data_IF_876831690781
#
_entry.id   IF_876831690781
#
_cell.length_a   1.000
_cell.length_b   1.000
_cell.length_c   1.000
_cell.angle_alpha   90.00
_cell.angle_beta   90.00
_cell.angle_gamma   90.00
#
_symmetry.space_group_name_H-M   'P 1'
#
loop_
_entity.id
_entity.type
_entity.pdbx_description
1 polymer ?
#
# COMPACT_ATOMS: atom_id res chain seq x y z
N UNK A 1 -61.09 7.33 -9.53
CA UNK A 1 -59.57 7.51 -10.03
C UNK A 1 -59.47 8.21 -11.66
N UNK A 2 -60.30 7.61 -12.37
CA UNK A 2 -61.31 7.77 -13.46
C UNK A 2 -62.06 8.57 -13.86
N UNK A 3 -62.87 9.36 -13.60
CA UNK A 3 -63.33 10.09 -13.24
C UNK A 3 -62.64 11.42 -13.00
N UNK A 4 -61.86 11.70 -11.79
CA UNK A 4 -60.98 13.14 -12.04
C UNK A 4 -59.66 13.30 -12.64
N UNK A 5 -59.81 12.04 -13.64
CA UNK A 5 -58.71 12.10 -15.26
C UNK A 5 -59.26 12.86 -16.16
N UNK A 6 -60.55 12.08 -16.52
CA UNK A 6 -61.65 12.93 -17.03
C UNK A 6 -61.77 14.45 -17.02
N UNK A 7 -62.16 15.14 -15.76
CA UNK A 7 -62.32 16.65 -15.50
C UNK A 7 -61.20 16.86 -15.39
N UNK A 8 -60.05 16.44 -15.40
CA UNK A 8 -58.60 16.79 -15.92
C UNK A 8 -58.04 17.33 -17.20
N UNK A 9 -58.81 16.40 -17.82
CA UNK A 9 -58.41 16.21 -19.65
C UNK A 9 -59.39 17.35 -19.72
N UNK A 10 -60.68 17.55 -19.46
CA UNK A 10 -61.56 18.42 -19.95
C UNK A 10 -61.51 20.02 -19.67
N UNK A 11 -60.77 19.75 -18.72
CA UNK A 11 -59.81 21.61 -18.05
C UNK A 11 -58.94 21.97 -18.75
N UNK A 12 -57.81 20.60 -19.31
CA UNK A 12 -57.06 21.13 -19.92
C UNK A 12 -57.60 21.80 -21.59
N UNK A 13 -58.56 20.56 -22.05
CA UNK A 13 -58.84 20.96 -23.68
C UNK A 13 -59.40 22.33 -23.43
N UNK A 14 -60.39 22.89 -22.35
CA UNK A 14 -61.39 24.13 -22.54
C UNK A 14 -60.04 25.47 -21.88
N UNK A 15 -58.90 25.20 -21.54
CA UNK A 15 -57.79 25.95 -20.94
C UNK A 15 -57.12 26.19 -22.59
N UNK A 16 -56.94 25.05 -23.79
CA UNK A 16 -56.23 25.52 -25.09
C UNK A 16 -57.24 26.09 -25.82
N UNK A 17 -58.48 25.73 -25.55
CA UNK A 17 -59.10 26.55 -26.91
C UNK A 17 -59.43 28.05 -26.43
N UNK A 18 -58.90 28.54 -25.61
CA UNK A 18 -58.78 29.97 -25.02
C UNK A 18 -57.76 30.71 -25.53
N UNK A 19 -56.68 29.97 -25.47
CA UNK A 19 -55.44 30.26 -25.76
C UNK A 19 -55.04 31.46 -27.27
N UNK A 20 -54.41 32.39 -27.23
CA UNK A 20 -54.26 32.95 -28.08
C UNK A 20 -53.30 32.35 -29.17
N UNK A 21 -53.23 31.93 -30.66
CA UNK A 21 -52.00 31.11 -31.63
C UNK A 21 -50.68 31.32 -31.00
N UNK A 22 -50.41 32.65 -30.68
CA UNK A 22 -48.88 32.55 -29.90
C UNK A 22 -48.47 32.04 -29.08
N UNK A 23 -49.27 32.39 -28.04
CA UNK A 23 -49.34 31.43 -26.52
C UNK A 23 -49.35 30.45 -26.94
N UNK A 24 -50.08 29.50 -27.91
CA UNK A 24 -50.38 28.11 -28.25
C UNK A 24 -49.21 27.53 -28.75
N UNK A 25 -48.14 28.54 -29.77
CA UNK A 25 -47.31 28.06 -30.31
C UNK A 25 -45.52 28.25 -29.28
N UNK A 26 -45.35 29.07 -28.37
CA UNK A 26 -44.93 29.29 -27.43
C UNK A 26 -45.24 28.07 -26.65
N UNK A 27 -45.77 27.41 -26.42
CA UNK A 27 -46.44 26.25 -25.03
C UNK A 27 -45.78 24.94 -26.02
N UNK A 28 -46.28 24.69 -27.29
CA UNK A 28 -45.77 23.89 -28.07
C UNK A 28 -43.87 23.64 -27.64
N UNK A 29 -43.40 24.85 -28.34
CA UNK A 29 -41.77 25.14 -28.35
C UNK A 29 -41.58 25.01 -26.79
N UNK A 30 -41.69 25.24 -25.98
CA UNK A 30 -41.56 24.85 -24.59
C UNK A 30 -41.67 23.36 -24.34
N UNK A 31 -42.84 22.62 -24.42
CA UNK A 31 -42.80 21.29 -24.54
C UNK A 31 -42.23 20.56 -25.01
N UNK A 32 -41.73 21.10 -26.65
CA UNK A 32 -40.71 20.36 -27.51
C UNK A 32 -39.04 20.27 -26.81
N UNK A 33 -38.86 21.59 -26.18
CA UNK A 33 -37.23 21.47 -25.29
C UNK A 33 -37.64 20.56 -24.07
N UNK A 34 -38.72 20.67 -23.40
CA UNK A 34 -38.60 20.18 -22.14
C UNK A 34 -38.61 18.46 -22.16
N UNK A 35 -39.37 18.35 -23.83
CA UNK A 35 -39.07 16.51 -23.54
C UNK A 35 -37.71 17.11 -24.64
N UNK A 36 -37.10 16.92 -25.31
CA UNK A 36 -35.86 16.99 -25.63
C UNK A 36 -34.57 17.48 -24.97
N UNK A 37 -35.00 18.02 -23.50
CA UNK A 37 -33.73 18.03 -22.67
C UNK A 37 -34.42 16.84 -21.58
N UNK A 38 -35.13 16.47 -21.49
CA UNK A 38 -35.51 14.92 -20.59
C UNK A 38 -34.74 13.76 -21.69
N UNK A 39 -34.87 13.76 -22.43
CA UNK A 39 -34.55 12.51 -23.47
C UNK A 39 -32.89 12.72 -23.31
N UNK A 40 -32.02 13.65 -23.21
CA UNK A 40 -30.76 14.27 -22.87
C UNK A 40 -30.39 13.46 -22.31
N UNK A 41 -31.08 14.25 -20.79
CA UNK A 41 -30.27 13.65 -19.64
C UNK A 41 -30.83 12.33 -19.52
N UNK A 42 -32.23 12.11 -19.76
CA UNK A 42 -32.29 10.41 -19.35
C UNK A 42 -31.30 9.36 -20.39
N UNK A 43 -30.60 9.92 -21.56
CA UNK A 43 -29.47 9.31 -22.62
C UNK A 43 -28.40 9.10 -21.75
N UNK A 44 -28.07 10.89 -20.91
CA UNK A 44 -26.45 10.60 -19.65
C UNK A 44 -26.64 9.41 -18.92
N UNK A 45 -27.85 9.63 -18.14
CA UNK A 45 -27.80 8.55 -17.00
C UNK A 45 -27.76 7.71 -17.24
N UNK A 46 -28.61 7.03 -18.31
CA UNK A 46 -27.99 5.54 -19.34
C UNK A 46 -26.78 5.17 -19.43
N UNK A 47 -26.31 6.39 -19.93
CA UNK A 47 -24.97 5.88 -20.28
C UNK A 47 -23.53 5.67 -18.70
N UNK A 48 -24.24 6.90 -18.21
CA UNK A 48 -23.56 6.58 -17.13
C UNK A 48 -24.13 5.48 -16.43
N UNK A 49 -25.11 4.98 -16.13
CA UNK A 49 -25.41 3.75 -15.29
C UNK A 49 -24.80 2.46 -16.41
N UNK A 50 -24.60 2.29 -17.15
CA UNK A 50 -23.78 1.67 -18.21
C UNK A 50 -22.24 1.98 -17.61
N UNK A 51 -21.84 2.91 -17.75
CA UNK A 51 -20.52 3.14 -17.56
C UNK A 51 -20.28 2.26 -16.00
N UNK A 52 -21.34 2.93 -14.92
CA UNK A 52 -20.83 2.42 -13.48
C UNK A 52 -21.17 0.80 -13.55
N UNK A 53 -21.83 0.23 -14.42
CA UNK A 53 -21.79 -1.17 -14.30
C UNK A 53 -20.55 -1.69 -15.03
N UNK A 54 -20.29 -1.50 -16.12
CA UNK A 54 -18.81 -1.98 -16.42
C UNK A 54 -17.78 -1.73 -16.03
N UNK A 55 -17.41 -0.83 -15.07
CA UNK A 55 -16.48 -0.08 -13.84
C UNK A 55 -16.17 -1.25 -12.81
N UNK A 56 -17.30 -1.49 -12.38
CA UNK A 56 -17.73 -2.23 -11.03
C UNK A 56 -17.42 -4.21 -11.68
N UNK A 57 -17.69 -4.25 -13.02
CA UNK A 57 -17.85 -5.67 -13.42
C UNK A 57 -16.26 -6.13 -13.74
N UNK A 58 -15.22 -5.01 -14.18
CA UNK A 58 -14.40 -4.86 -14.17
C UNK A 58 -13.67 -5.06 -12.90
N UNK A 59 -13.75 -4.56 -12.18
CA UNK A 59 -13.28 -4.51 -11.06
C UNK A 59 -13.46 -5.79 -9.96
N UNK A 60 -14.78 -6.33 -10.00
CA UNK A 60 -15.30 -7.89 -9.70
C UNK A 60 -14.90 -8.91 -10.50
N UNK A 61 -14.12 -8.78 -11.67
CA UNK A 61 -13.30 -9.79 -12.36
C UNK A 61 -12.33 -10.54 -11.78
N UNK A 62 -12.89 -11.80 -11.14
CA UNK A 62 -12.00 -12.82 -10.75
C UNK A 62 -11.21 -13.95 -12.18
N UNK A 63 -10.28 -13.35 -12.26
CA UNK A 63 -9.52 -14.48 -13.11
C UNK A 63 -9.22 -15.60 -12.98
N UNK A 64 -9.33 -17.18 -13.62
CA UNK A 64 -9.21 -18.26 -13.28
C UNK A 64 -8.68 -18.65 -13.81
N UNK A 65 -7.80 -18.46 -15.30
CA UNK A 65 -7.08 -18.58 -16.44
C UNK A 65 -6.04 -18.15 -16.95
N UNK A 66 -4.55 -17.93 -16.50
CA UNK A 66 -3.77 -17.21 -17.38
C UNK A 66 -3.28 -17.93 -18.65
N UNK A 67 -2.69 -16.98 -19.36
CA UNK A 67 -1.88 -17.24 -20.57
C UNK A 67 -0.56 -17.50 -20.31
N UNK A 68 0.56 -18.29 -20.52
CA UNK A 68 1.72 -17.74 -21.31
C UNK A 68 2.39 -17.02 -22.23
N UNK A 69 2.43 -15.79 -22.17
CA UNK A 69 2.76 -14.55 -23.02
C UNK A 69 3.85 -15.27 -23.69
N UNK A 70 5.19 -15.27 -23.09
CA UNK A 70 6.23 -15.68 -23.09
C UNK A 70 6.61 -16.35 -21.97
N UNK A 71 7.90 -17.65 -22.38
CA UNK A 71 8.74 -18.22 -21.51
C UNK A 71 10.38 -18.30 -22.31
N UNK A 72 11.06 -18.04 -21.49
CA UNK A 72 12.44 -17.85 -22.06
C UNK A 72 13.28 -18.98 -21.78
N UNK A 73 13.99 -20.24 -21.52
CA UNK A 73 15.10 -20.73 -20.91
C UNK A 73 16.40 -19.46 -20.69
N UNK A 74 16.42 -19.53 -19.77
CA UNK A 74 18.00 -18.97 -18.93
C UNK A 74 19.11 -19.32 -18.36
N UNK A 75 20.13 -19.45 -18.47
CA UNK A 75 20.93 -19.71 -17.38
C UNK A 75 21.67 -19.03 -16.36
N UNK A 76 20.96 -18.74 -15.36
CA UNK A 76 20.78 -18.37 -13.91
C UNK A 76 21.31 -18.61 -12.81
N UNK A 77 22.25 -17.76 -12.19
CA UNK A 77 23.27 -18.48 -11.39
C UNK A 77 22.04 -19.20 -9.69
N UNK A 78 22.50 -20.31 -9.56
CA UNK A 78 21.55 -21.26 -8.31
C UNK A 78 20.82 -20.71 -7.54
N UNK A 79 20.78 -19.28 -7.26
CA UNK A 79 20.52 -18.44 -5.80
C UNK A 79 19.36 -17.26 -6.50
N UNK A 80 19.43 -17.16 -8.18
CA UNK A 80 18.48 -15.67 -8.28
C UNK A 80 17.19 -15.88 -8.21
N UNK A 81 16.73 -14.70 -7.63
CA UNK A 81 15.52 -14.37 -7.72
C UNK A 81 15.45 -13.21 -8.02
N UNK A 82 13.57 -13.32 -7.73
CA UNK A 82 12.56 -12.41 -8.96
C UNK A 82 11.63 -11.46 -8.34
N UNK A 83 11.66 -10.57 -8.18
CA UNK A 83 10.66 -9.49 -8.17
C UNK A 83 10.40 -8.84 -9.16
N UNK A 84 8.97 -8.10 -8.70
CA UNK A 84 7.48 -7.69 -9.70
C UNK A 84 8.67 -5.76 -9.51
N UNK A 85 9.07 -5.22 -10.33
CA UNK A 85 9.48 -3.49 -10.03
C UNK A 85 8.74 -2.93 -11.05
N UNK A 86 7.47 -1.54 -10.81
CA UNK A 86 6.70 -1.36 -11.56
C UNK A 86 6.83 -1.76 -13.38
N UNK A 87 5.88 -2.89 -13.22
CA UNK A 87 5.82 -3.55 -14.50
C UNK A 87 7.13 -4.33 -15.20
N UNK A 88 8.32 -4.71 -14.66
CA UNK A 88 9.81 -4.89 -15.15
C UNK A 88 9.59 -5.80 -14.04
N UNK A 89 10.70 -6.89 -14.25
CA UNK A 89 11.35 -7.68 -13.30
C UNK A 89 12.39 -7.54 -13.03
N UNK A 90 13.00 -7.27 -11.66
CA UNK A 90 13.89 -7.12 -10.89
C UNK A 90 14.51 -7.88 -10.67
N UNK A 91 15.66 -8.91 -10.83
CA UNK A 91 16.48 -10.00 -11.29
C UNK A 91 17.69 -9.62 -10.06
N UNK A 92 17.62 -10.42 -8.93
CA UNK A 92 18.60 -10.50 -7.92
C UNK A 92 19.26 -11.71 -7.49
N UNK A 93 20.84 -12.00 -7.18
CA UNK A 93 21.36 -12.65 -7.03
C UNK A 93 22.95 -12.23 -6.15
N UNK A 94 23.15 -13.03 -5.62
CA UNK A 94 24.88 -12.94 -4.76
C UNK A 94 25.90 -12.10 -5.59
N UNK A 95 25.92 -11.85 -6.74
CA UNK A 95 27.02 -11.42 -7.78
C UNK A 95 26.43 -10.21 -7.82
N UNK A 96 24.93 -10.04 -7.94
CA UNK A 96 24.70 -8.40 -8.61
C UNK A 96 22.65 -8.56 -8.67
N UNK A 97 22.57 -7.61 -9.30
CA UNK A 97 21.05 -7.26 -9.48
C UNK A 97 20.99 -6.51 -11.04
N UNK A 98 19.80 -6.89 -11.67
CA UNK A 98 19.27 -6.31 -13.21
C UNK A 98 17.92 -6.15 -13.18
N UNK A 99 17.75 -5.24 -13.57
CA UNK A 99 15.82 -4.78 -14.03
C UNK A 99 15.70 -5.57 -15.69
N UNK A 100 14.90 -6.27 -15.65
CA UNK A 100 14.28 -6.88 -17.07
C UNK A 100 12.81 -6.85 -17.50
N UNK A 101 12.84 -5.94 -18.61
CA UNK A 101 11.49 -6.37 -19.31
C UNK A 101 11.18 -7.86 -19.47
N UNK A 102 9.32 -8.00 -20.04
CA UNK A 102 8.89 -9.56 -20.02
C UNK A 102 10.13 -10.45 -21.34
N UNK A 103 10.84 -9.47 -21.94
CA UNK A 103 11.32 -10.37 -23.26
C UNK A 103 12.96 -10.93 -22.60
N UNK A 104 13.16 -10.36 -20.91
CA UNK A 104 14.66 -10.45 -20.64
C UNK A 104 15.52 -9.38 -20.87
N UNK A 105 15.11 -8.12 -22.19
CA UNK A 105 16.09 -7.29 -22.19
C UNK A 105 16.45 -6.44 -20.97
N UNK A 106 17.62 -6.33 -21.06
CA UNK A 106 18.19 -5.26 -19.78
C UNK A 106 17.92 -4.09 -19.57
N UNK A 107 17.59 -3.20 -18.72
CA UNK A 107 17.50 -1.92 -18.31
C UNK A 107 18.30 -1.22 -17.96
N UNK A 108 18.94 -2.22 -16.52
CA UNK A 108 20.47 -1.96 -15.94
C UNK A 108 20.80 -3.27 -15.26
N UNK A 109 22.38 -3.18 -15.20
CA UNK A 109 22.84 -4.13 -14.15
C UNK A 109 23.82 -4.00 -13.73
N UNK A 110 23.69 -4.23 -12.06
CA UNK A 110 24.92 -3.45 -11.13
C UNK A 110 25.41 -4.84 -10.56
N UNK A 111 26.86 -5.13 -10.37
CA UNK A 111 27.57 -6.05 -9.61
C UNK A 111 27.67 -5.57 -8.25
N UNK A 112 27.06 -6.41 -6.96
CA UNK A 112 27.72 -6.41 -6.08
C UNK A 112 28.67 -8.17 -5.40
N UNK A 113 28.79 -7.58 -4.52
CA UNK A 113 28.90 -8.67 -3.69
C UNK A 113 28.35 -9.29 -2.11
N UNK A 114 27.06 -10.24 -2.16
CA UNK A 114 26.47 -10.41 -0.92
C UNK A 114 25.98 -12.00 -1.10
N UNK A 115 26.53 -12.36 0.64
CA UNK A 115 26.20 -13.48 0.81
C UNK A 115 24.81 -14.07 1.18
N UNK A 116 24.00 -13.37 1.50
CA UNK A 116 22.32 -13.55 1.75
C UNK A 116 21.49 -12.52 0.73
N UNK A 117 21.56 -12.20 0.00
CA UNK A 117 20.59 -11.04 -0.22
C UNK A 117 19.07 -11.34 -0.48
N UNK A 118 18.59 -10.10 0.54
CA UNK A 118 16.74 -9.99 0.20
C UNK A 118 16.72 -9.07 -0.18
N UNK A 119 15.36 -8.93 -0.71
CA UNK A 119 15.03 -7.23 -1.47
C UNK A 119 13.73 -7.17 -1.29
N UNK A 120 13.49 -5.58 -1.07
CA UNK A 120 12.31 -5.06 -1.03
C UNK A 120 11.55 -4.06 -1.91
N UNK A 121 10.75 -4.04 -2.15
CA UNK A 121 10.28 -3.65 -3.04
C UNK A 121 9.16 -2.62 -3.18
N UNK A 122 9.20 -1.62 -3.50
CA UNK A 122 7.73 -0.12 -3.79
C UNK A 122 7.76 0.45 -4.91
N UNK A 123 6.85 0.09 -5.60
CA UNK A 123 6.42 0.84 -6.54
C UNK A 123 7.87 0.95 -7.79
N UNK A 124 8.17 2.25 -7.97
CA UNK A 124 9.61 1.77 -8.98
C UNK A 124 11.00 1.69 -8.14
N UNK A 125 10.52 1.84 -6.39
CA UNK A 125 12.19 1.43 -5.59
C UNK A 125 12.35 0.27 -5.27
N UNK A 126 13.39 -0.25 -4.65
CA UNK A 126 14.12 -1.36 -4.55
C UNK A 126 14.99 -1.23 -3.48
N UNK A 127 15.27 -1.75 -2.19
CA UNK A 127 16.00 -2.13 -1.66
C UNK A 127 16.73 -3.28 -1.52
N UNK A 128 17.86 -3.69 -1.78
CA UNK A 128 18.69 -5.12 -1.82
C UNK A 128 19.81 -5.33 -0.85
N UNK A 129 19.36 -6.07 0.56
CA UNK A 129 20.49 -5.74 1.48
C UNK A 129 20.86 -7.31 2.03
N UNK A 130 21.92 -7.33 2.17
CA UNK A 130 23.04 -8.57 2.51
C UNK A 130 22.52 -8.65 3.88
N UNK A 131 21.36 -10.02 4.30
CA UNK A 131 21.07 -10.62 5.12
C UNK A 131 22.18 -10.61 6.47
N UNK A 132 22.48 -10.70 7.27
CA UNK A 132 23.64 -10.85 8.19
C UNK A 132 24.79 -10.89 8.03
N UNK A 133 24.98 -9.97 6.71
CA UNK A 133 25.83 -8.95 6.46
C UNK A 133 25.87 -7.59 6.85
N UNK A 134 26.33 -6.75 5.98
CA UNK A 134 26.09 -5.37 6.35
C UNK A 134 26.34 -4.43 4.63
N UNK A 135 26.08 -5.21 3.74
CA UNK A 135 25.59 -4.10 2.72
C UNK A 135 24.47 -4.21 1.75
N UNK A 136 23.91 -2.55 1.54
CA UNK A 136 22.87 -2.80 1.09
C UNK A 136 22.65 -1.45 0.03
N UNK A 137 22.34 -1.90 -0.74
CA UNK A 137 22.29 -1.30 -2.30
C UNK A 137 20.45 -0.73 -2.48
N UNK A 138 20.31 0.42 -2.89
CA UNK A 138 19.39 1.17 -3.06
C UNK A 138 19.11 1.30 -5.14
N UNK A 139 17.59 1.25 -5.55
CA UNK A 139 17.69 1.08 -6.98
C UNK A 139 16.23 1.73 -7.04
N UNK A 140 16.23 2.35 -8.02
CA UNK A 140 15.51 2.92 -8.91
C UNK A 140 15.10 2.29 -10.22
N UNK A 141 14.34 2.67 -10.88
CA UNK A 141 14.23 2.14 -12.18
C UNK A 141 15.07 2.37 -13.28
N UNK A 142 16.36 3.42 -12.96
CA UNK A 142 17.12 3.69 -13.91
C UNK A 142 18.39 3.13 -13.38
N UNK A 143 18.68 2.60 -12.14
CA UNK A 143 19.73 1.73 -11.49
C UNK A 143 19.78 2.30 -9.86
N UNK A 144 21.14 2.20 -9.43
CA UNK A 144 21.55 2.27 -8.33
C UNK A 144 21.17 4.22 -7.82
N UNK A 145 21.03 4.25 -6.54
CA UNK A 145 20.65 5.43 -6.00
C UNK A 145 21.55 5.78 -5.09
N UNK A 146 22.02 4.40 -4.65
CA UNK A 146 22.57 4.90 -3.27
C UNK A 146 23.07 3.23 -3.21
N UNK A 147 24.38 3.09 -2.02
CA UNK A 147 24.65 2.06 -1.09
C UNK A 147 25.41 2.31 -0.18
N UNK A 148 24.97 1.64 1.33
CA UNK A 148 25.31 1.67 2.31
C UNK A 148 26.13 0.45 2.95
N UNK A 149 27.45 0.66 3.94
CA UNK A 149 28.13 -0.24 3.98
C UNK A 149 27.44 -0.14 5.63
N UNK A 150 26.94 -1.17 6.79
CA UNK A 150 26.35 -0.55 7.93
C UNK A 150 27.24 -1.02 9.07
N UNK A 151 27.13 -0.25 10.13
CA UNK A 151 28.41 -0.74 11.18
C UNK A 151 28.27 -2.30 11.68
N UNK A 152 26.92 -2.53 11.93
CA UNK A 152 26.34 -4.23 12.69
C UNK A 152 25.58 -4.98 11.36
N UNK A 153 25.59 -6.40 11.23
CA UNK A 153 24.83 -7.05 10.46
C UNK A 153 23.37 -6.45 10.10
N UNK A 154 22.52 -6.59 9.11
CA UNK A 154 21.36 -6.39 8.64
C UNK A 154 21.09 -6.99 8.87
N UNK A 155 19.96 -6.97 9.93
CA UNK A 155 18.57 -7.93 9.88
C UNK A 155 17.16 -8.37 9.32
N UNK A 156 16.88 -6.66 8.65
CA UNK A 156 15.60 -6.49 7.55
C UNK A 156 15.74 -5.15 7.05
N UNK A 157 15.52 -4.69 6.03
CA UNK A 157 15.52 -3.44 5.50
C UNK A 157 13.98 -3.23 4.17
N UNK A 158 13.65 -2.64 4.67
CA UNK A 158 12.32 -1.79 4.26
C UNK A 158 12.31 -0.71 3.87
N UNK A 159 11.90 -0.57 2.22
CA UNK A 159 11.96 0.62 1.54
C UNK A 159 10.76 1.51 1.11
N UNK A 160 10.18 2.81 1.00
CA UNK A 160 9.15 3.36 0.61
C UNK A 160 9.19 3.82 -0.99
N UNK A 161 7.76 4.45 -1.33
CA UNK A 161 7.91 4.48 -2.60
C UNK A 161 8.80 5.57 -3.04
N UNK A 162 9.52 6.61 -1.72
CA UNK A 162 10.18 7.90 -2.10
C UNK A 162 11.55 7.56 -2.03
N UNK A 163 11.89 6.28 -1.74
CA UNK A 163 13.06 5.54 -1.80
C UNK A 163 14.00 5.76 -0.55
N UNK A 164 13.29 6.04 0.30
CA UNK A 164 13.61 5.64 1.70
C UNK A 164 13.64 4.98 2.44
N UNK A 165 14.64 4.34 3.12
CA UNK A 165 14.95 3.13 3.74
C UNK A 165 15.00 2.98 5.07
N UNK A 166 14.48 2.03 5.80
CA UNK A 166 14.56 1.63 7.46
C UNK A 166 15.53 0.07 7.46
N UNK A 167 16.60 0.25 7.75
CA UNK A 167 16.67 -1.00 8.18
C UNK A 167 17.00 -1.54 9.66
N UNK A 168 17.02 -2.68 10.27
CA UNK A 168 16.93 -3.50 11.66
C UNK A 168 18.34 -3.81 11.42
N UNK A 169 19.30 -3.81 12.12
CA UNK A 169 21.13 -4.12 12.57
C UNK A 169 20.81 -4.54 13.92
N UNK A 170 21.83 -5.57 13.68
CA UNK A 170 22.08 -7.05 15.37
C UNK A 170 23.30 -6.22 15.73
N UNK A 171 23.69 -5.79 16.08
CA UNK A 171 24.73 -5.21 17.19
C UNK A 171 25.29 -6.35 18.22
N UNK A 172 24.92 -7.27 18.29
CA UNK A 172 24.66 -8.42 19.37
C UNK A 172 24.45 -8.09 20.86
N UNK A 173 24.57 -7.25 21.66
CA UNK A 173 23.69 -6.83 22.78
C UNK A 173 22.89 -5.22 22.60
N UNK A 174 22.89 -5.20 21.57
CA UNK A 174 21.76 -4.49 21.26
C UNK A 174 21.22 -4.26 19.73
N UNK A 175 20.39 -3.90 19.69
CA UNK A 175 19.85 -3.76 17.97
C UNK A 175 19.39 -2.31 17.99
N UNK A 176 19.60 -2.22 16.54
CA UNK A 176 19.66 -0.43 16.00
C UNK A 176 18.76 -0.69 14.97
N UNK A 177 18.29 0.75 15.07
CA UNK A 177 17.46 1.11 13.36
C UNK A 177 18.07 2.35 12.89
N UNK A 178 18.06 2.02 11.71
CA UNK A 178 19.05 3.21 10.70
C UNK A 178 17.80 3.21 9.93
N UNK A 179 17.92 4.76 9.50
CA UNK A 179 16.74 5.51 8.32
C UNK A 179 17.67 5.98 7.38
N UNK A 180 17.42 5.76 6.40
CA UNK A 180 18.29 6.59 5.18
C UNK A 180 17.75 6.60 4.17
N UNK A 181 18.19 8.17 3.58
CA UNK A 181 17.81 8.69 2.07
C UNK A 181 17.88 7.75 1.07
N UNK A 182 17.35 8.47 0.10
CA UNK A 182 17.30 7.30 -1.51
C UNK A 182 18.87 7.66 -2.02
N UNK A 183 19.96 8.21 -1.12
CA UNK A 183 20.92 8.48 -1.70
C UNK A 183 22.23 7.79 -0.77
N UNK A 184 21.51 7.01 0.53
CA UNK A 184 22.20 6.21 1.14
C UNK A 184 22.30 6.95 2.37
N UNK A 185 22.45 8.01 1.98
CA UNK A 185 22.91 9.56 3.71
C UNK A 185 21.63 8.73 5.02
N UNK A 186 22.95 8.72 5.87
CA UNK A 186 21.86 8.11 7.02
C UNK A 186 21.35 9.61 7.68
N UNK A 187 20.23 9.58 8.07
CA UNK A 187 18.97 10.43 8.78
C UNK A 187 19.01 10.42 9.98
N UNK A 188 18.99 9.27 10.21
CA UNK A 188 18.57 8.89 11.81
C UNK A 188 19.27 7.87 12.40
N UNK A 189 20.06 7.34 13.53
CA UNK A 189 20.03 5.89 14.14
C UNK A 189 19.62 5.99 15.50
N UNK A 190 18.79 4.94 15.81
CA UNK A 190 18.61 4.40 17.44
C UNK A 190 18.40 3.44 17.42
N UNK A 191 19.26 3.60 18.55
CA UNK A 191 19.74 2.41 19.66
C UNK A 191 18.08 1.83 20.18
N UNK A 192 18.43 0.28 20.54
CA UNK A 192 16.90 -0.39 21.21
C UNK A 192 17.76 -1.53 21.94
N UNK A 193 16.99 -1.95 22.97
CA UNK A 193 17.30 -2.70 23.96
C UNK A 193 16.14 -3.53 23.94
N UNK A 194 16.43 -4.65 24.52
CA UNK A 194 15.35 -6.40 24.88
C UNK A 194 14.80 -5.70 25.90
N UNK A 195 15.43 -4.73 27.03
CA UNK A 195 14.32 -4.53 28.24
C UNK A 195 12.97 -3.60 27.33
N UNK A 196 13.50 -2.75 26.86
CA UNK A 196 13.02 -0.96 26.29
C UNK A 196 13.58 -0.48 25.12
N UNK A 197 12.19 -0.22 24.29
CA UNK A 197 10.94 -0.63 23.74
C UNK A 197 11.54 -2.04 23.21
N UNK A 198 11.92 -3.41 23.51
CA UNK A 198 11.81 -4.47 22.94
C UNK A 198 13.21 -4.59 21.73
N UNK A 199 12.89 -5.77 21.04
CA UNK A 199 13.66 -6.51 20.30
C UNK A 199 12.58 -6.25 19.47
N UNK A 200 12.81 -5.51 17.84
CA UNK A 200 12.01 -5.21 16.87
C UNK A 200 12.07 -6.12 15.89
N UNK A 201 10.66 -6.62 15.41
CA UNK A 201 10.44 -7.75 14.95
C UNK A 201 10.54 -7.06 13.54
N UNK A 202 9.73 -5.98 13.22
CA UNK A 202 9.08 -5.79 11.72
C UNK A 202 9.34 -3.96 11.96
N UNK A 203 9.62 -3.62 10.52
CA UNK A 203 9.97 -2.20 10.11
C UNK A 203 9.15 -2.00 8.76
N UNK A 204 8.51 -0.98 8.95
CA UNK A 204 7.73 -0.43 7.49
C UNK A 204 7.82 1.30 7.34
N UNK A 205 8.02 1.82 6.23
CA UNK A 205 8.07 3.09 5.60
C UNK A 205 6.81 3.25 4.80
N UNK A 206 6.41 4.76 5.29
CA UNK A 206 5.41 5.36 4.79
C UNK A 206 5.58 5.45 3.07
N UNK A 207 4.74 5.60 2.58
CA UNK A 207 5.08 5.94 0.89
C UNK A 207 5.44 7.72 1.19
N UNK A 208 5.43 8.61 1.57
CA UNK A 208 5.94 10.00 1.50
C UNK A 208 7.52 10.00 2.19
N UNK A 209 7.89 8.44 2.89
CA UNK A 209 8.98 8.96 3.47
C UNK A 209 9.41 9.35 4.73
N UNK A 210 8.18 10.09 5.56
CA UNK A 210 8.80 10.74 6.27
C UNK A 210 8.22 10.42 8.07
N UNK A 211 7.30 9.14 7.88
CA UNK A 211 7.16 8.18 9.02
C UNK A 211 7.22 6.94 8.76
N UNK A 212 8.36 6.21 9.73
CA UNK A 212 8.50 4.71 10.30
C UNK A 212 7.64 4.38 10.95
N UNK A 213 7.15 3.37 10.85
CA UNK A 213 6.34 2.33 11.90
C UNK A 213 7.15 1.29 12.17
N UNK A 214 7.75 0.94 13.59
CA UNK A 214 8.12 -0.03 14.23
C UNK A 214 7.81 -1.23 14.97
N UNK A 215 7.47 -2.44 14.64
CA UNK A 215 6.89 -3.48 16.05
C UNK A 215 8.20 -4.04 17.04
N UNK A 216 7.81 -3.82 18.09
CA UNK A 216 9.14 -4.36 18.92
C UNK A 216 8.26 -5.08 19.80
N UNK A 217 9.02 -6.43 20.26
CA UNK A 217 8.79 -7.62 21.46
C UNK A 217 9.60 -7.59 22.35
N UNK A 218 9.06 -7.54 23.28
CA UNK A 218 9.59 -7.45 24.87
C UNK A 218 9.01 -8.67 25.90
N UNK A 219 9.59 -9.27 27.20
CA UNK A 219 8.99 -10.11 28.09
C UNK A 219 8.86 -9.30 29.30
N UNK A 220 7.69 -8.92 29.27
CA UNK A 220 7.45 -8.31 31.17
C UNK A 220 6.81 -9.74 31.83
N UNK A 221 7.41 -10.13 32.65
CA UNK A 221 6.81 -11.29 33.42
C UNK A 221 7.35 -12.38 33.21
N UNK A 222 5.55 -13.03 32.98
CA UNK A 222 5.85 -13.87 32.02
C UNK A 222 4.96 -13.60 30.75
N UNK A 223 4.70 -12.95 30.21
CA UNK A 223 4.13 -12.44 29.16
C UNK A 223 4.71 -11.47 28.07
N UNK A 224 4.34 -12.13 27.01
CA UNK A 224 5.01 -11.73 25.79
C UNK A 224 3.93 -10.69 25.50
N UNK A 225 4.64 -9.30 25.27
CA UNK A 225 4.30 -7.85 24.49
C UNK A 225 4.68 -7.54 23.76
N UNK A 226 3.61 -6.70 22.25
CA UNK A 226 4.22 -6.38 21.27
C UNK A 226 3.72 -4.74 21.79
N UNK A 227 4.92 -3.73 21.38
CA UNK A 227 4.57 -2.52 21.12
C UNK A 227 4.73 -1.71 19.56
N UNK A 228 4.04 -0.94 19.17
CA UNK A 228 4.27 -0.64 17.74
C UNK A 228 4.01 0.62 18.07
N UNK A 229 5.42 1.41 17.83
CA UNK A 229 6.01 3.01 17.41
C UNK A 229 5.80 3.14 15.96
N UNK A 230 5.42 5.04 16.10
CA UNK A 230 5.51 5.47 14.95
C UNK A 230 6.41 6.86 15.08
N UNK A 231 7.72 6.49 14.18
CA UNK A 231 8.17 7.75 14.17
C UNK A 231 8.16 8.78 13.17
N UNK A 232 8.29 10.14 13.27
CA UNK A 232 7.80 11.17 12.34
C UNK A 232 9.24 12.43 11.76
N UNK A 233 9.74 11.67 10.44
CA UNK A 233 10.91 12.50 10.67
C UNK A 233 10.69 13.97 9.64
N UNK A 234 9.24 13.89 9.84
CA UNK A 234 8.84 15.97 9.45
C UNK A 234 8.87 16.79 10.61
N UNK A 235 8.53 17.83 9.99
CA UNK A 235 7.71 18.67 10.73
C UNK A 235 7.64 18.43 11.90
N UNK A 236 6.72 17.67 12.45
CA UNK A 236 5.90 17.25 13.59
C UNK A 236 6.49 16.46 14.31
N UNK A 237 7.28 15.61 13.96
CA UNK A 237 8.25 14.82 14.94
C UNK A 237 9.61 15.42 15.34
N UNK A 238 9.75 16.46 14.79
CA UNK A 238 10.93 17.47 15.39
C UNK A 238 11.12 17.94 16.86
N UNK A 239 9.56 18.39 17.09
CA UNK A 239 9.23 18.62 18.52
C UNK A 239 9.22 17.80 19.68
N UNK A 240 9.11 16.49 19.22
CA UNK A 240 8.87 15.29 20.09
C UNK A 240 10.35 14.76 20.52
N UNK A 241 9.87 14.26 21.92
CA UNK A 241 10.71 12.99 21.54
C UNK A 241 11.15 11.71 21.27
N UNK A 242 12.54 11.24 20.61
CA UNK A 242 13.14 10.24 19.87
C UNK A 242 12.03 10.09 18.55
N UNK A 243 11.42 11.53 18.25
CA UNK A 243 10.60 11.74 17.07
C UNK A 243 9.06 11.04 17.03
N UNK A 244 9.20 9.91 18.19
CA UNK A 244 7.71 9.20 18.40
C UNK A 244 6.61 10.60 18.48
N UNK A 245 6.04 9.88 17.91
CA UNK A 245 4.52 10.48 17.25
C UNK A 245 3.17 9.91 17.94
N UNK A 246 3.37 8.60 18.08
CA UNK A 246 2.13 7.56 18.07
C UNK A 246 2.74 5.97 19.18
N UNK A 247 2.51 5.78 20.21
CA UNK A 247 3.04 4.27 20.54
C UNK A 247 1.78 3.60 20.95
N UNK A 248 1.58 2.07 21.20
CA UNK A 248 0.51 1.14 21.23
C UNK A 248 0.81 -0.17 21.14
N UNK A 249 0.94 -0.08 22.65
CA UNK A 249 1.18 -1.53 23.60
C UNK A 249 0.16 -2.75 23.54
N UNK A 250 0.43 -4.15 23.22
CA UNK A 250 -0.20 -5.42 23.03
C UNK A 250 0.18 -6.00 24.03
N UNK A 251 -0.57 -6.66 25.38
CA UNK A 251 -0.30 -7.32 26.03
C UNK A 251 -0.79 -8.58 25.47
N UNK A 252 -0.09 -10.15 25.45
CA UNK A 252 -0.09 -11.23 25.13
C UNK A 252 -0.09 -11.39 24.00
N UNK A 253 0.32 -10.71 23.07
CA UNK A 253 0.33 -10.76 21.78
C UNK A 253 1.28 -10.71 21.06
N UNK A 254 1.42 -11.21 19.80
CA UNK A 254 2.97 -10.96 18.87
C UNK A 254 2.70 -10.28 17.80
N UNK A 255 3.34 -9.67 16.61
CA UNK A 255 3.05 -8.21 16.20
C UNK A 255 4.47 -9.16 15.09
N UNK A 256 4.40 -10.21 14.53
CA UNK A 256 5.66 -9.98 13.47
C UNK A 256 5.28 -9.42 11.93
N UNK A 257 4.68 -8.76 11.63
CA UNK A 257 4.66 -8.29 10.70
C UNK A 257 4.05 -6.98 10.56
N UNK A 258 4.32 -5.96 9.97
CA UNK A 258 3.56 -4.57 9.90
C UNK A 258 3.71 -3.89 8.67
N UNK A 259 3.06 -3.04 7.85
CA UNK A 259 3.02 -2.70 6.49
C UNK A 259 2.13 -0.89 6.61
N UNK A 260 2.73 -0.52 5.39
CA UNK A 260 1.86 0.47 4.66
C UNK A 260 0.63 0.26 3.70
N UNK A 261 -0.09 0.61 3.45
CA UNK A 261 -1.44 0.50 2.99
C UNK A 261 -1.74 1.96 2.55
N UNK A 262 -2.03 2.10 1.14
CA UNK A 262 -3.05 3.46 0.48
C UNK A 262 -3.82 3.79 1.23
N UNK A 263 -3.40 5.39 1.13
CA UNK A 263 -4.38 6.68 1.48
C UNK A 263 -4.09 6.77 3.42
N UNK A 264 -2.84 6.17 3.45
CA UNK A 264 -2.56 6.95 4.92
C UNK A 264 -2.56 5.96 6.18
N UNK A 265 -2.88 4.51 5.62
CA UNK A 265 -3.27 3.35 6.40
C UNK A 265 -1.85 2.74 6.94
N UNK A 266 -2.02 2.27 8.05
CA UNK A 266 -0.89 0.77 8.05
C UNK A 266 -1.76 0.20 9.14
N UNK A 267 -0.39 -0.98 8.65
CA UNK A 267 -1.57 -2.16 9.71
C UNK A 267 -0.78 -2.82 10.22
N UNK A 268 -0.71 -3.50 11.49
CA UNK A 268 -0.01 -4.37 12.41
C UNK A 268 -1.01 -6.11 12.14
N UNK A 269 0.00 -7.13 11.65
CA UNK A 269 -0.66 -8.43 11.68
C UNK A 269 0.04 -8.81 13.02
N UNK A 270 -1.85 -9.34 13.99
CA UNK A 270 -0.90 -10.22 15.14
C UNK A 270 -1.01 -11.70 15.43
N UNK A 271 -0.85 -12.00 15.75
CA UNK A 271 -0.92 -13.62 16.29
C UNK A 271 -2.30 -14.22 16.32
N UNK A 272 -3.37 -13.21 16.96
CA UNK A 272 -4.77 -13.08 17.27
C UNK A 272 -5.30 -12.38 16.06
N UNK A 273 -5.23 -12.03 15.09
CA UNK A 273 -5.56 -10.59 14.05
C UNK A 273 -5.10 -9.90 13.32
N UNK A 274 -5.62 -8.47 13.35
CA UNK A 274 -4.98 -7.42 13.20
C UNK A 274 -5.43 -5.99 13.37
N UNK A 275 -4.61 -5.06 13.65
CA UNK A 275 -4.90 -3.65 13.88
C UNK A 275 -4.67 -2.28 12.82
N UNK A 276 -5.36 -1.75 12.27
CA UNK A 276 -5.59 -0.97 11.29
C UNK A 276 -5.11 0.36 12.16
N UNK A 277 -4.33 1.41 11.80
CA UNK A 277 -4.01 2.37 11.96
C UNK A 277 -4.20 3.84 11.03
N UNK A 278 -4.69 4.67 11.25
CA UNK A 278 -4.76 5.90 10.28
C UNK A 278 -4.30 6.66 10.30
N UNK A 279 -3.46 7.50 10.07
CA UNK A 279 -3.10 9.22 9.88
C UNK A 279 -1.59 9.35 9.08
N UNK A 280 -1.48 10.23 8.55
CA UNK A 280 -0.32 10.16 7.72
C UNK A 280 0.56 11.63 8.39
N UNK A 281 0.27 11.80 9.49
CA UNK A 281 1.55 12.31 10.49
C UNK A 281 1.41 12.22 12.17
N UNK A 282 0.12 11.51 12.43
CA UNK A 282 0.28 10.87 14.21
C UNK A 282 -0.48 10.07 13.62
N UNK A 283 -0.52 8.49 13.41
CA UNK A 283 -1.21 7.41 12.78
C UNK A 283 -1.69 7.69 14.17
N UNK A 284 -3.18 6.80 14.20
CA UNK A 284 -4.26 6.65 15.57
C UNK A 284 -4.62 5.12 15.07
N UNK A 285 -4.82 4.46 16.19
CA UNK A 285 -5.56 2.91 15.91
C UNK A 285 -6.92 3.49 15.34
N UNK A 286 -7.23 2.40 14.71
CA UNK A 286 -8.55 2.94 14.18
C UNK A 286 -9.79 1.46 13.76
N UNK A 287 -8.66 0.27 14.30
CA UNK A 287 -9.70 -0.84 14.26
C UNK A 287 -9.15 -2.23 14.75
N UNK A 288 -9.04 -2.74 15.35
CA UNK A 288 -8.44 -4.38 15.75
C UNK A 288 -9.52 -5.50 15.79
N UNK A 289 -9.34 -6.41 14.72
CA UNK A 289 -10.18 -7.43 14.77
C UNK A 289 -9.44 -8.28 15.16
N UNK A 290 -10.11 -8.99 15.79
CA UNK A 290 -9.71 -10.63 16.39
C UNK A 290 -10.50 -11.89 15.46
N UNK A 291 -9.70 -12.69 15.20
CA UNK A 291 -9.56 -14.06 14.87
C UNK A 291 -9.54 -15.14 15.19
N UNK A 292 -10.45 -16.18 15.58
CA UNK A 292 -10.58 -17.68 16.40
C UNK A 292 -9.39 -18.79 15.86
N UNK A 293 -8.85 -18.30 14.54
CA UNK A 293 -8.24 -19.66 13.67
C UNK A 293 -6.41 -19.10 13.74
N UNK A 294 -5.61 -19.96 13.75
CA UNK A 294 -4.32 -19.28 13.59
C UNK A 294 -3.87 -19.19 12.36
N UNK A 295 -3.36 -18.23 12.35
CA UNK A 295 -2.64 -17.40 11.28
C UNK A 295 -1.09 -18.22 10.68
N UNK A 296 -1.73 -19.03 9.78
CA UNK A 296 -0.41 -19.37 9.31
C UNK A 296 0.68 -18.59 8.23
N UNK A 297 0.23 -17.53 7.09
CA UNK A 297 0.22 -16.69 6.38
C UNK A 297 -0.25 -15.59 5.98
N UNK A 298 0.32 -14.47 5.71
CA UNK A 298 -0.57 -13.48 5.51
C UNK A 298 0.32 -13.24 3.71
N UNK A 299 -0.59 -12.72 2.77
CA UNK A 299 -0.48 -12.02 2.08
C UNK A 299 -0.85 -10.63 1.65
N UNK A 300 -0.49 -9.88 1.07
CA UNK A 300 -0.84 -8.14 0.66
C UNK A 300 -0.99 -7.78 -0.79
N UNK A 301 -1.85 -6.61 -0.48
CA UNK A 301 -1.44 -5.49 -1.31
C UNK A 301 -1.66 -4.32 -1.23
N UNK A 302 -1.43 -3.28 -1.67
CA UNK A 302 -1.64 -1.84 -1.40
C UNK A 302 -3.33 -1.82 -0.61
N UNK A 303 -4.02 -1.86 -0.76
CA UNK A 303 -5.72 -1.83 -0.59
C UNK A 303 -6.18 -3.39 -0.13
N UNK A 304 -5.40 -4.70 -0.16
CA UNK A 304 -5.87 -5.81 0.20
C UNK A 304 -4.98 -6.85 1.28
N UNK A 305 -5.59 -7.36 2.40
CA UNK A 305 -4.59 -8.37 3.34
C UNK A 305 -5.57 -9.16 2.42
N UNK A 306 -5.17 -10.61 2.91
CA UNK A 306 -5.52 -11.90 2.94
C UNK A 306 -4.81 -12.72 4.04
N UNK A 307 -5.50 -13.23 4.97
CA UNK A 307 -5.22 -14.10 5.61
C UNK A 307 -5.26 -15.37 5.65
N UNK A 308 -4.17 -16.64 5.80
CA UNK A 308 -4.43 -17.96 5.16
C UNK A 308 -3.98 -18.82 6.52
N UNK A 309 -5.28 -19.43 7.28
CA UNK A 309 -5.79 -20.07 8.51
C UNK A 309 -5.39 -21.70 8.48
N UNK A 310 -4.94 -22.53 9.68
CA UNK A 310 -4.84 -23.15 9.88
C UNK A 310 -6.26 -24.30 9.33
N UNK A 311 -5.62 -25.04 8.62
CA UNK A 311 -7.17 -25.93 8.34
C UNK A 311 -7.31 -27.09 9.66
#
# INVERSE_FOLDING_TARGET
>A
KMQSQRAKLEQEQCAIQQMSPEEAYQNRLRRHKHDALRRTVMSIVAVAAIATVVLLYVERRSYHNYRILSASEQEDVVSTKYLEMSGKILRYSPDGASLVNSSMDTYWSVLYEMQNPVADVKDDRAVIADQDGTLLEMFDKNGETGSVTTSYNIVKAKISSSGMVAAILDGGDSTWINFYASDGSLIAENQTHISDPGYPLDVAVADNGNIMMVAYQYVDGSETTSYVAFYNFGDVGQSEDDRIVSGYTYEGTVIPQIMYLNGGKSLAVRDDGFTLYKGSQIPKEKETVKVDKEIVSTFYDDDIIGLVFKN
#
